data_IF_780677168979
#
_entry.id   IF_780677168979
#
_cell.length_a   1.000
_cell.length_b   1.000
_cell.length_c   1.000
_cell.angle_alpha   90.00
_cell.angle_beta   90.00
_cell.angle_gamma   90.00
#
_symmetry.space_group_name_H-M   'P 1'
#
loop_
_entity.id
_entity.type
_entity.pdbx_description
1 polymer ?
#
# COMPACT_ATOMS: atom_id res chain seq x y z
N UNK A 1 20.61 -0.87 -41.97
CA UNK A 1 19.42 -1.35 -41.16
C UNK A 1 19.19 -3.07 -40.76
N UNK A 2 19.99 -3.81 -41.49
CA UNK A 2 19.86 -5.74 -41.30
C UNK A 2 20.69 -6.15 -40.39
N UNK A 3 21.37 -5.28 -39.78
CA UNK A 3 22.34 -6.07 -38.29
C UNK A 3 22.05 -6.07 -37.17
N UNK A 4 21.58 -4.99 -36.66
CA UNK A 4 20.54 -4.31 -35.30
C UNK A 4 19.47 -5.63 -35.14
N UNK A 5 18.65 -5.50 -35.86
CA UNK A 5 17.88 -7.06 -35.71
C UNK A 5 17.79 -8.53 -35.63
N UNK A 6 19.15 -8.96 -36.33
CA UNK A 6 19.67 -9.93 -35.87
C UNK A 6 19.85 -10.47 -34.11
N UNK A 7 20.77 -9.57 -33.94
CA UNK A 7 21.22 -9.77 -32.71
C UNK A 7 20.49 -9.70 -31.23
N UNK A 8 18.98 -8.91 -31.77
CA UNK A 8 17.90 -8.97 -30.64
C UNK A 8 16.77 -10.05 -30.74
N UNK A 9 17.26 -10.81 -31.96
CA UNK A 9 16.08 -12.33 -32.29
C UNK A 9 16.75 -13.18 -31.35
N UNK A 10 18.47 -13.32 -31.57
CA UNK A 10 19.14 -14.60 -31.23
C UNK A 10 19.61 -14.31 -29.78
N UNK A 11 19.38 -13.11 -28.64
CA UNK A 11 19.35 -13.38 -27.61
C UNK A 11 17.95 -13.60 -27.45
N UNK A 12 16.84 -12.92 -27.25
CA UNK A 12 15.41 -13.69 -27.37
C UNK A 12 15.58 -15.02 -27.40
N UNK A 13 15.98 -15.88 -28.44
CA UNK A 13 15.88 -16.96 -28.26
C UNK A 13 16.55 -17.52 -27.51
N UNK A 14 17.68 -17.51 -26.91
CA UNK A 14 18.87 -17.57 -25.92
C UNK A 14 18.15 -17.48 -25.07
N UNK A 15 17.95 -16.56 -24.39
CA UNK A 15 16.75 -16.26 -23.24
C UNK A 15 15.63 -17.00 -22.69
N UNK A 16 15.14 -17.43 -24.16
CA UNK A 16 13.60 -18.34 -24.05
C UNK A 16 14.12 -19.61 -24.12
N UNK A 17 15.04 -20.06 -24.73
CA UNK A 17 15.59 -21.52 -24.40
C UNK A 17 16.39 -21.99 -23.47
N UNK A 18 17.25 -21.40 -22.78
CA UNK A 18 17.80 -21.00 -21.06
C UNK A 18 16.89 -21.07 -20.30
N UNK A 19 15.49 -20.37 -20.33
CA UNK A 19 14.78 -20.81 -19.47
C UNK A 19 13.91 -21.68 -19.66
N UNK A 20 13.41 -22.17 -20.69
CA UNK A 20 13.09 -23.57 -21.06
C UNK A 20 13.57 -24.37 -20.46
N UNK A 21 14.73 -24.96 -21.12
CA UNK A 21 15.87 -25.37 -20.62
C UNK A 21 15.91 -25.39 -18.83
N UNK A 22 15.94 -24.66 -18.39
CA UNK A 22 15.79 -24.26 -16.78
C UNK A 22 14.59 -24.94 -16.57
N UNK A 23 13.76 -24.35 -16.60
CA UNK A 23 12.47 -25.14 -16.07
C UNK A 23 12.03 -26.23 -16.33
N UNK A 24 12.24 -26.95 -18.17
CA UNK A 24 11.98 -28.53 -18.25
C UNK A 24 13.09 -29.32 -17.00
N UNK A 25 14.36 -29.07 -17.34
CA UNK A 25 15.63 -29.58 -16.43
C UNK A 25 15.10 -29.56 -14.98
N UNK A 26 14.77 -28.40 -14.36
CA UNK A 26 14.44 -28.57 -13.18
C UNK A 26 13.19 -29.61 -12.54
N UNK A 27 11.91 -29.35 -13.22
CA UNK A 27 11.05 -29.88 -13.47
C UNK A 27 11.66 -31.34 -13.50
N UNK A 28 12.25 -32.27 -14.66
CA UNK A 28 12.65 -33.36 -14.99
C UNK A 28 13.45 -33.84 -13.89
N UNK A 29 14.53 -33.37 -13.35
CA UNK A 29 15.25 -33.83 -12.08
C UNK A 29 14.73 -33.88 -11.33
N UNK A 30 14.01 -32.96 -10.57
CA UNK A 30 13.19 -33.43 -9.24
C UNK A 30 12.03 -34.52 -9.63
N UNK A 31 11.72 -35.11 -10.54
CA UNK A 31 10.91 -36.50 -10.87
C UNK A 31 11.71 -37.55 -11.05
N UNK A 32 12.72 -37.71 -11.87
CA UNK A 32 13.62 -38.86 -11.55
C UNK A 32 14.43 -39.08 -10.06
N UNK A 33 14.87 -37.38 -9.87
CA UNK A 33 15.60 -38.12 -8.06
C UNK A 33 14.33 -38.32 -7.16
N UNK A 34 13.29 -38.02 -7.20
CA UNK A 34 12.20 -38.40 -6.35
C UNK A 34 11.86 -39.95 -6.28
N UNK A 35 12.13 -40.19 -7.68
CA UNK A 35 11.65 -41.72 -8.27
C UNK A 35 13.18 -42.52 -7.85
N UNK A 36 14.28 -42.51 -7.88
CA UNK A 36 15.35 -42.87 -7.38
C UNK A 36 16.06 -43.18 -6.35
N UNK A 37 15.13 -42.25 -5.15
CA UNK A 37 14.77 -42.56 -3.63
C UNK A 37 14.33 -43.41 -3.57
N UNK A 38 13.21 -43.85 -4.02
CA UNK A 38 11.99 -44.85 -3.61
C UNK A 38 11.46 -44.59 -2.47
N UNK A 39 11.09 -43.31 -2.25
CA UNK A 39 10.24 -42.33 -1.15
C UNK A 39 8.55 -42.65 -1.69
N UNK A 40 7.93 -43.18 -0.65
CA UNK A 40 6.26 -43.10 -1.23
C UNK A 40 5.86 -42.06 -0.42
N UNK A 41 5.69 -40.58 -0.94
CA UNK A 41 5.48 -39.38 -1.06
C UNK A 41 4.31 -39.37 -0.72
N UNK A 42 3.70 -40.22 0.43
CA UNK A 42 2.19 -39.99 0.59
C UNK A 42 1.99 -38.81 1.74
N UNK A 43 1.28 -37.60 1.83
CA UNK A 43 1.13 -37.05 2.35
C UNK A 43 -0.30 -36.17 1.88
N UNK A 44 -1.23 -35.62 3.41
CA UNK A 44 -2.46 -34.72 3.47
C UNK A 44 -2.02 -33.27 3.53
N UNK A 45 -2.58 -32.49 2.47
CA UNK A 45 -2.08 -31.27 2.55
C UNK A 45 -3.35 -30.31 3.00
N UNK A 46 -3.61 -29.83 3.75
CA UNK A 46 -4.44 -28.70 4.57
C UNK A 46 -3.75 -27.48 3.96
N UNK A 47 -5.32 -26.46 3.17
CA UNK A 47 -4.95 -25.34 2.83
C UNK A 47 -5.37 -24.09 3.73
N UNK A 48 -4.79 -23.45 4.38
CA UNK A 48 -5.69 -22.04 5.73
C UNK A 48 -4.92 -20.13 4.75
N UNK A 49 -6.31 -19.90 4.30
CA UNK A 49 -6.44 -18.59 3.96
C UNK A 49 -6.02 -17.65 4.67
N UNK A 50 -5.87 -16.40 4.76
CA UNK A 50 -5.69 -15.48 5.34
C UNK A 50 -7.41 -14.74 4.98
N UNK A 51 -6.93 -13.17 5.60
CA UNK A 51 -8.07 -12.03 6.01
C UNK A 51 -8.76 -11.85 4.28
N UNK A 52 -9.87 -11.71 4.73
CA UNK A 52 -10.64 -11.05 3.17
C UNK A 52 -10.93 -11.94 1.93
N UNK A 53 -10.24 -12.98 2.19
CA UNK A 53 -10.42 -14.10 1.28
C UNK A 53 -11.79 -15.01 1.05
N UNK A 54 -12.64 -14.17 0.73
CA UNK A 54 -14.49 -15.19 0.73
C UNK A 54 -14.10 -15.70 -0.86
N UNK A 55 -15.31 -16.10 -0.98
CA UNK A 55 -15.92 -17.05 -2.17
C UNK A 55 -16.26 -15.63 -3.37
N UNK A 56 -15.31 -16.15 -4.66
CA UNK A 56 -14.98 -16.97 -4.78
C UNK A 56 -13.24 -17.00 -5.05
N UNK A 57 -12.73 -16.04 -4.51
CA UNK A 57 -11.29 -16.02 -4.43
C UNK A 57 -10.02 -16.96 -3.89
N UNK A 58 -11.00 -17.96 -2.79
CA UNK A 58 -10.69 -18.80 -2.22
C UNK A 58 -10.85 -20.02 -3.16
N UNK A 59 -11.39 -20.43 -3.44
CA UNK A 59 -11.48 -21.92 -5.02
C UNK A 59 -10.48 -21.43 -5.88
N UNK A 60 -10.20 -19.99 -6.01
CA UNK A 60 -9.03 -19.71 -7.40
C UNK A 60 -7.99 -20.20 -7.13
N UNK A 61 -7.31 -19.34 -5.34
CA UNK A 61 -6.00 -19.76 -5.09
C UNK A 61 -6.07 -21.88 -4.80
N UNK A 62 -7.23 -22.31 -4.31
CA UNK A 62 -7.41 -23.45 -4.04
C UNK A 62 -6.75 -24.51 -5.19
N UNK A 63 -7.75 -24.15 -6.58
CA UNK A 63 -7.95 -24.93 -7.80
C UNK A 63 -5.81 -24.04 -8.35
N UNK A 64 -5.54 -23.42 -7.98
CA UNK A 64 -4.01 -23.52 -8.27
C UNK A 64 -3.43 -24.50 -7.32
N UNK A 65 -3.47 -24.32 -5.66
CA UNK A 65 -2.57 -25.51 -4.87
C UNK A 65 -2.70 -26.51 -5.59
N UNK A 66 -4.20 -26.92 -5.98
CA UNK A 66 -4.95 -28.37 -6.33
C UNK A 66 -4.14 -28.50 -7.68
N UNK A 67 -3.76 -27.89 -8.65
CA UNK A 67 -2.98 -28.07 -10.00
C UNK A 67 -1.35 -28.51 -10.02
N UNK A 68 -0.98 -27.83 -8.85
CA UNK A 68 0.45 -27.97 -8.72
C UNK A 68 0.99 -29.23 -7.74
N UNK A 69 0.06 -29.42 -7.18
CA UNK A 69 -0.12 -31.09 -6.33
C UNK A 69 -0.20 -32.08 -7.08
N UNK A 70 -1.14 -31.91 -8.15
CA UNK A 70 -1.38 -32.93 -9.08
C UNK A 70 -0.35 -33.04 -10.01
N UNK A 71 0.76 -32.46 -10.35
CA UNK A 71 1.33 -32.19 -11.40
C UNK A 71 2.84 -33.28 -10.93
N UNK A 72 2.66 -33.05 -9.49
CA UNK A 72 3.76 -34.08 -9.03
C UNK A 72 3.39 -35.45 -8.91
N UNK A 73 2.36 -35.77 -7.98
CA UNK A 73 1.69 -36.85 -7.99
C UNK A 73 -0.10 -37.15 -7.85
N UNK A 74 -0.38 -37.83 -8.35
CA UNK A 74 -1.87 -37.74 -8.39
C UNK A 74 -2.23 -38.25 -6.70
N UNK A 75 -1.63 -38.86 -5.83
CA UNK A 75 -2.01 -38.84 -4.36
C UNK A 75 -2.05 -38.36 -3.41
N UNK A 76 -1.64 -36.38 -3.92
CA UNK A 76 -1.45 -35.90 -2.31
C UNK A 76 -3.09 -35.23 -2.51
N UNK A 77 -3.79 -35.76 -1.37
CA UNK A 77 -5.32 -34.96 -1.24
C UNK A 77 -5.02 -33.41 -0.75
N UNK A 78 -5.89 -32.94 -0.91
CA UNK A 78 -6.07 -31.12 -0.52
C UNK A 78 -7.24 -31.05 -0.05
N UNK A 79 -7.29 -30.64 1.32
CA UNK A 79 -8.61 -30.52 2.28
C UNK A 79 -8.42 -28.90 2.15
N UNK A 80 -9.72 -28.60 2.48
CA UNK A 80 -10.08 -27.13 2.31
C UNK A 80 -10.79 -27.05 4.12
N UNK A 81 -9.70 -25.59 4.42
CA UNK A 81 -10.13 -24.84 5.79
C UNK A 81 -10.23 -23.61 5.50
N UNK A 82 -11.60 -23.62 4.90
CA UNK A 82 -12.49 -22.33 4.79
C UNK A 82 -13.37 -21.29 5.57
N UNK A 83 -12.70 -21.28 6.52
CA UNK A 83 -12.88 -20.42 7.83
C UNK A 83 -13.44 -18.70 8.02
N UNK A 84 -13.66 -18.38 6.34
CA UNK A 84 -13.98 -16.88 6.27
C UNK A 84 -15.26 -16.58 6.52
N UNK A 85 -16.29 -17.70 5.78
CA UNK A 85 -17.23 -17.23 5.92
C UNK A 85 -18.11 -17.27 7.29
N UNK A 86 -17.75 -18.25 7.84
CA UNK A 86 -18.51 -18.51 9.09
C UNK A 86 -17.66 -17.83 10.47
N UNK A 87 -16.45 -17.42 10.23
CA UNK A 87 -15.44 -16.80 11.60
C UNK A 87 -14.96 -15.56 11.18
N UNK A 88 -14.97 -15.45 9.84
CA UNK A 88 -14.11 -13.78 8.79
C UNK A 88 -15.28 -12.40 9.57
N UNK A 89 -14.98 -11.97 9.58
CA UNK A 89 -15.51 -10.29 10.10
C UNK A 89 -16.74 -10.03 8.97
N UNK A 90 -17.44 -9.48 9.47
CA UNK A 90 -19.07 -8.92 8.55
C UNK A 90 -19.35 -7.83 9.33
N UNK A 91 -19.95 -7.24 8.33
CA UNK A 91 -21.20 -5.80 8.77
C UNK A 91 -21.85 -6.31 9.16
N UNK A 92 -22.31 -6.99 10.47
CA UNK A 92 -23.32 -7.40 11.04
C UNK A 92 -24.84 -7.18 10.90
N UNK A 93 -24.84 -5.47 11.09
CA UNK A 93 -25.83 -4.33 11.33
C UNK A 93 -25.86 -4.05 9.82
N UNK A 94 -24.98 -4.49 8.73
CA UNK A 94 -25.85 -4.20 7.11
C UNK A 94 -24.73 -2.68 6.83
N UNK A 95 -23.56 -2.26 7.75
CA UNK A 95 -23.23 -0.77 7.93
C UNK A 95 -23.67 0.19 8.50
N UNK A 96 -24.69 0.42 8.98
CA UNK A 96 -25.26 1.04 9.96
C UNK A 96 -24.52 2.34 10.88
N UNK A 97 -23.05 1.55 11.06
CA UNK A 97 -21.82 2.54 11.77
C UNK A 97 -21.01 3.39 10.60
N UNK A 98 -21.28 3.11 9.34
CA UNK A 98 -20.95 3.47 8.47
C UNK A 98 -21.97 4.70 7.65
N UNK A 99 -21.04 6.50 7.94
CA UNK A 99 -21.84 6.75 7.75
C UNK A 99 -22.40 7.31 6.15
N UNK A 100 -23.60 7.58 5.75
CA UNK A 100 -23.37 7.41 4.55
C UNK A 100 -23.77 6.58 3.61
N UNK A 101 -24.03 5.26 4.07
CA UNK A 101 -23.81 3.80 3.17
C UNK A 101 -24.16 3.64 2.35
N UNK A 102 -25.81 3.63 2.63
CA UNK A 102 -27.07 3.48 1.40
C UNK A 102 -27.23 4.42 0.38
N UNK A 103 -26.94 5.43 0.88
CA UNK A 103 -26.85 6.96 -0.01
C UNK A 103 -25.43 7.04 -1.31
N UNK A 104 -24.33 6.12 -1.02
CA UNK A 104 -23.47 6.14 -1.89
C UNK A 104 -23.79 5.33 -2.95
N UNK A 105 -24.52 4.34 -3.00
CA UNK A 105 -24.54 3.67 -4.22
C UNK A 105 -25.11 4.30 -5.56
N UNK A 106 -25.57 5.77 -5.75
CA UNK A 106 -26.18 5.93 -6.46
C UNK A 106 -25.92 7.38 -7.30
N UNK A 107 -24.47 8.38 -6.47
CA UNK A 107 -24.50 9.47 -6.89
C UNK A 107 -23.50 9.43 -7.84
N UNK A 108 -23.69 9.63 -8.89
CA UNK A 108 -23.42 10.48 -9.98
C UNK A 108 -23.59 11.55 -10.22
N UNK A 109 -23.50 12.41 -9.50
CA UNK A 109 -23.33 13.90 -9.09
C UNK A 109 -22.19 14.75 -9.73
N UNK A 110 -22.19 16.17 -10.59
CA UNK A 110 -21.35 17.27 -10.69
C UNK A 110 -20.78 17.28 -9.21
N UNK A 111 -19.50 17.86 -8.82
CA UNK A 111 -18.75 18.49 -7.92
C UNK A 111 -19.02 19.32 -7.30
N UNK A 112 -19.35 19.40 -6.27
CA UNK A 112 -19.70 20.87 -5.42
C UNK A 112 -18.53 21.92 -5.12
N UNK A 113 -18.51 22.81 -5.31
CA UNK A 113 -17.32 24.16 -5.25
C UNK A 113 -16.51 23.60 -4.00
N UNK A 114 -17.20 22.95 -2.63
CA UNK A 114 -16.24 23.01 -1.53
C UNK A 114 -15.49 21.37 -2.09
N UNK A 115 -16.51 20.63 -2.73
CA UNK A 115 -15.35 19.63 -2.99
C UNK A 115 -14.48 19.71 -4.34
N UNK A 116 -14.72 21.18 -5.24
CA UNK A 116 -13.60 21.14 -5.82
C UNK A 116 -12.47 21.72 -5.14
N UNK A 117 -12.83 22.72 -4.32
CA UNK A 117 -11.79 23.27 -3.23
C UNK A 117 -10.89 22.14 -2.42
N UNK A 118 -11.72 21.10 -1.84
CA UNK A 118 -11.13 19.55 -1.43
C UNK A 118 -9.89 19.13 -2.25
N UNK A 119 -10.34 18.80 -3.58
CA UNK A 119 -10.00 18.09 -4.53
C UNK A 119 -8.51 18.90 -5.11
N UNK A 120 -8.51 20.38 -5.35
CA UNK A 120 -7.38 20.89 -4.99
C UNK A 120 -6.23 21.49 -4.42
N UNK A 121 -6.88 20.97 -2.78
CA UNK A 121 -6.00 20.77 -1.59
C UNK A 121 -5.08 19.58 -1.53
N UNK A 122 -5.83 18.31 -1.93
CA UNK A 122 -5.47 17.26 -1.66
C UNK A 122 -4.06 17.19 -3.17
N UNK A 123 -4.52 17.54 -4.07
CA UNK A 123 -3.49 17.71 -5.30
C UNK A 123 -2.22 18.70 -4.34
N UNK A 124 -2.55 19.65 -3.88
CA UNK A 124 -1.47 20.61 -3.31
C UNK A 124 -0.19 19.74 -2.74
N UNK A 125 -0.93 19.10 -1.48
CA UNK A 125 -0.46 17.99 -0.39
C UNK A 125 0.10 17.41 -0.97
N UNK A 126 0.24 16.48 -2.17
CA UNK A 126 0.77 15.55 -3.16
C UNK A 126 1.83 16.62 -3.76
N UNK A 127 1.65 17.70 -4.47
CA UNK A 127 2.40 17.83 -4.76
C UNK A 127 2.44 20.09 -4.99
N UNK A 128 3.38 20.56 -4.25
CA UNK A 128 3.02 22.07 -3.73
C UNK A 128 3.08 22.98 -4.87
N UNK A 129 3.63 22.43 -5.94
CA UNK A 129 4.10 23.23 -7.04
C UNK A 129 2.74 23.32 -8.57
N UNK A 130 2.02 22.16 -7.91
CA UNK A 130 0.80 21.55 -9.39
C UNK A 130 0.69 23.35 -9.81
N UNK A 131 0.07 23.97 -8.99
CA UNK A 131 -0.80 25.70 -9.35
C UNK A 131 0.60 26.48 -9.88
N UNK A 132 1.93 26.39 -9.52
CA UNK A 132 2.51 27.10 -10.09
C UNK A 132 3.31 26.47 -11.91
N UNK A 133 3.41 24.96 -11.82
CA UNK A 133 3.68 24.49 -12.78
C UNK A 133 2.70 24.56 -14.24
N UNK A 134 1.33 24.94 -13.58
CA UNK A 134 0.39 25.15 -14.81
C UNK A 134 0.45 26.82 -15.20
N UNK A 135 0.80 27.32 -14.07
CA UNK A 135 0.83 29.16 -14.41
C UNK A 135 2.50 29.05 -15.14
N UNK A 136 3.44 28.60 -15.26
CA UNK A 136 4.37 28.45 -15.99
C UNK A 136 4.25 28.12 -17.51
N UNK A 137 2.85 27.50 -17.52
CA UNK A 137 2.68 26.90 -18.98
C UNK A 137 1.80 27.92 -19.57
N UNK A 138 1.27 29.35 -19.27
CA UNK A 138 0.83 30.61 -19.58
C UNK A 138 1.28 31.32 -20.66
N UNK A 139 0.81 31.39 -22.13
CA UNK A 139 1.38 31.77 -23.24
C UNK A 139 1.75 33.53 -22.38
N UNK A 140 2.57 34.26 -22.78
CA UNK A 140 2.76 35.77 -22.58
C UNK A 140 1.96 36.00 -23.89
N UNK A 141 0.88 36.96 -23.20
CA UNK A 141 0.43 38.25 -23.81
C UNK A 141 1.66 39.33 -24.26
N UNK A 142 1.55 39.71 -25.33
CA UNK A 142 3.21 39.59 -26.36
C UNK A 142 3.43 41.38 -26.23
N UNK A 143 3.07 41.57 -24.71
CA UNK A 143 3.56 42.90 -24.49
C UNK A 143 4.99 42.53 -23.34
N UNK A 144 5.50 42.19 -23.74
CA UNK A 144 7.35 42.19 -23.15
C UNK A 144 7.33 43.73 -23.02
N UNK A 145 8.19 44.07 -21.86
CA UNK A 145 8.36 45.23 -21.23
C UNK A 145 9.44 46.14 -21.63
N UNK A 146 9.32 47.21 -21.94
CA UNK A 146 10.43 47.49 -22.93
C UNK A 146 11.95 47.69 -22.27
N UNK A 147 13.65 47.32 -23.38
CA UNK A 147 14.19 46.50 -22.38
C UNK A 147 14.77 47.50 -20.92
N UNK A 148 14.30 48.56 -20.70
CA UNK A 148 14.94 48.79 -18.99
C UNK A 148 13.66 49.18 -18.04
N UNK A 149 12.78 48.50 -18.53
CA UNK A 149 11.69 47.91 -17.10
C UNK A 149 11.73 46.79 -16.53
N UNK A 150 11.57 46.51 -15.17
CA UNK A 150 11.53 45.39 -14.30
C UNK A 150 10.78 44.69 -14.63
N UNK A 151 10.63 43.25 -15.19
CA UNK A 151 9.89 42.49 -15.26
C UNK A 151 8.79 42.45 -14.02
N UNK A 152 7.02 42.46 -14.35
CA UNK A 152 6.33 42.16 -12.92
C UNK A 152 6.50 41.04 -12.39
N UNK A 153 7.12 40.23 -12.06
CA UNK A 153 7.33 39.19 -11.65
C UNK A 153 8.80 38.86 -10.47
N UNK A 154 9.55 40.02 -10.79
CA UNK A 154 10.99 39.99 -10.09
C UNK A 154 10.37 40.78 -8.99
N UNK A 155 9.15 41.91 -8.92
CA UNK A 155 9.13 42.76 -7.97
C UNK A 155 8.32 41.39 -7.12
N UNK A 156 7.45 40.84 -7.56
CA UNK A 156 7.22 39.47 -6.92
C UNK A 156 7.86 38.60 -5.96
N UNK A 157 9.03 37.81 -6.76
CA UNK A 157 9.99 37.23 -6.01
C UNK A 157 10.80 38.34 -5.21
N UNK A 158 11.43 39.02 -5.40
CA UNK A 158 11.65 40.41 -4.25
C UNK A 158 10.75 40.02 -3.27
N UNK A 159 9.54 40.25 -3.21
CA UNK A 159 8.64 40.35 -1.91
C UNK A 159 8.93 38.84 -1.24
N UNK A 160 8.50 38.27 -2.25
CA UNK A 160 8.48 36.50 -1.28
C UNK A 160 9.90 36.70 -0.93
N UNK A 161 11.15 36.57 -1.35
CA UNK A 161 12.19 36.58 -0.69
C UNK A 161 12.48 37.15 0.80
N UNK A 162 11.50 38.69 0.70
CA UNK A 162 11.99 39.09 1.72
C UNK A 162 10.94 38.93 2.42
N UNK A 163 9.85 38.37 2.49
CA UNK A 163 8.94 37.93 3.29
C UNK A 163 9.27 37.73 4.45
N UNK A 164 8.35 37.96 5.83
CA UNK A 164 8.77 37.91 7.05
C UNK A 164 7.49 37.41 7.32
N UNK A 165 6.89 36.56 8.30
CA UNK A 165 5.62 36.84 9.02
C UNK A 165 5.34 37.62 9.74
N UNK A 166 4.32 38.17 9.89
CA UNK A 166 4.25 39.18 11.05
C UNK A 166 3.51 38.36 12.26
N UNK A 167 3.70 39.14 13.17
CA UNK A 167 3.64 37.70 14.74
C UNK A 167 2.35 37.91 15.01
N UNK A 168 1.16 37.96 14.34
CA UNK A 168 -0.09 37.56 14.37
C UNK A 168 -0.42 36.42 13.23
N UNK A 169 0.41 36.26 12.32
CA UNK A 169 0.67 35.67 11.14
C UNK A 169 1.15 33.90 11.84
N UNK A 170 2.40 34.01 12.74
CA UNK A 170 3.45 33.27 12.97
C UNK A 170 2.72 32.65 14.53
N UNK A 171 1.78 33.00 14.87
CA UNK A 171 1.13 32.66 16.07
C UNK A 171 -0.48 31.96 15.34
N UNK A 172 -1.12 32.57 14.35
CA UNK A 172 -1.70 31.14 13.18
C UNK A 172 -0.97 30.25 12.59
N UNK A 173 0.49 30.27 12.12
CA UNK A 173 1.29 29.10 11.94
C UNK A 173 1.05 28.04 12.82
N UNK A 174 1.64 28.71 14.30
CA UNK A 174 2.19 28.00 15.82
C UNK A 174 1.01 26.96 15.79
N UNK A 175 -0.28 27.78 15.84
CA UNK A 175 -1.68 27.09 16.23
C UNK A 175 -2.09 25.85 14.91
N UNK A 176 -1.18 26.01 13.79
CA UNK A 176 -2.02 24.80 12.71
C UNK A 176 -0.43 24.05 13.19
N UNK A 177 0.03 24.39 13.98
CA UNK A 177 1.03 22.90 14.63
C UNK A 177 2.53 23.21 13.30
N UNK A 178 2.53 24.65 12.07
CA UNK A 178 3.50 24.89 11.58
C UNK A 178 4.41 25.63 12.25
N UNK A 179 5.88 25.17 13.07
CA UNK A 179 6.40 26.03 13.38
C UNK A 179 7.18 26.80 12.23
N UNK A 180 7.91 28.26 12.92
CA UNK A 180 8.54 29.21 11.75
C UNK A 180 9.95 28.71 11.18
N UNK A 181 10.30 27.57 11.71
CA UNK A 181 11.33 26.98 11.13
C UNK A 181 11.03 26.30 10.01
N UNK A 182 9.92 25.46 10.46
CA UNK A 182 9.43 24.89 8.96
C UNK A 182 8.91 25.76 8.17
N UNK A 183 7.78 26.45 8.27
CA UNK A 183 7.66 27.63 7.37
C UNK A 183 9.08 28.45 6.88
N UNK A 184 9.89 28.55 7.19
CA UNK A 184 11.07 29.50 6.31
C UNK A 184 11.99 28.09 5.69
N UNK A 185 11.91 26.99 6.02
CA UNK A 185 12.45 25.95 5.15
C UNK A 185 11.30 25.46 3.53
N UNK A 186 10.09 25.17 4.13
CA UNK A 186 9.05 25.69 2.87
C UNK A 186 9.19 26.63 1.88
N UNK A 187 9.46 28.05 2.50
CA UNK A 187 9.63 29.06 1.81
C UNK A 187 10.87 28.79 0.79
N UNK A 188 12.12 28.49 0.89
CA UNK A 188 13.53 28.07 0.50
C UNK A 188 13.22 27.08 -0.44
N UNK A 189 12.34 26.04 -0.27
CA UNK A 189 11.84 25.22 -1.49
C UNK A 189 11.30 25.18 -2.13
N UNK A 190 10.43 26.39 -2.04
CA UNK A 190 9.88 27.22 -3.34
C UNK A 190 10.84 27.69 -3.99
N UNK A 191 11.31 28.75 -3.55
CA UNK A 191 12.29 30.09 -4.26
C UNK A 191 13.21 29.44 -4.84
N UNK A 192 13.49 27.89 -4.35
CA UNK A 192 15.06 27.51 -5.14
C UNK A 192 14.30 26.82 -6.26
N UNK A 193 12.72 26.30 -6.19
CA UNK A 193 12.41 25.50 -7.19
C UNK A 193 12.01 25.90 -8.72
N UNK A 194 12.35 25.44 -9.81
CA UNK A 194 12.33 25.39 -10.76
C UNK A 194 11.00 26.02 -11.67
N UNK A 195 10.01 25.07 -11.27
CA UNK A 195 8.68 25.39 -11.53
C UNK A 195 8.37 27.38 -11.30
N UNK A 196 8.48 26.94 -9.82
CA UNK A 196 8.47 28.26 -8.82
C UNK A 196 8.97 29.36 -10.14
N UNK A 197 10.19 29.20 -10.85
CA UNK A 197 11.44 30.22 -11.28
C UNK A 197 10.79 30.63 -12.86
N UNK A 198 10.10 29.37 -13.50
CA UNK A 198 9.46 30.00 -14.60
C UNK A 198 8.08 30.42 -14.79
N UNK A 199 7.13 30.01 -13.07
CA UNK A 199 5.81 30.67 -13.25
C UNK A 199 6.17 32.37 -12.79
N UNK A 200 6.99 32.52 -12.02
CA UNK A 200 7.30 34.13 -11.88
C UNK A 200 8.17 34.77 -13.23
N UNK A 201 8.71 34.14 -14.51
CA UNK A 201 9.21 34.79 -15.47
C UNK A 201 7.96 34.87 -16.21
N UNK A 202 6.94 33.95 -15.74
CA UNK A 202 5.43 34.67 -16.79
C UNK A 202 4.78 35.01 -16.21
N UNK A 203 5.26 35.86 -15.07
CA UNK A 203 4.21 36.59 -14.69
C UNK A 203 3.64 38.13 -15.07
N UNK A 204 2.77 38.82 -14.95
CA UNK A 204 2.13 39.85 -15.64
C UNK A 204 1.25 40.56 -14.81
N UNK A 205 1.24 41.72 -14.91
CA UNK A 205 0.93 43.15 -14.07
C UNK A 205 -1.07 42.38 -13.90
N UNK A 206 -1.69 42.07 -15.01
CA UNK A 206 -2.89 42.18 -15.14
C UNK A 206 -2.97 40.63 -14.65
N UNK A 207 -2.26 39.84 -14.20
CA UNK A 207 -2.48 38.35 -13.79
C UNK A 207 -1.71 37.89 -12.49
N UNK A 208 -1.26 39.18 -11.67
CA UNK A 208 -0.20 38.72 -10.27
C UNK A 208 -1.06 38.25 -9.10
N UNK A 209 -2.65 38.44 -9.37
CA UNK A 209 -3.11 37.91 -8.35
C UNK A 209 -3.18 36.52 -8.29
N UNK A 210 -3.73 36.00 -9.41
CA UNK A 210 -3.13 34.17 -9.96
C UNK A 210 -1.73 33.81 -9.35
N UNK A 211 -0.44 34.30 -9.49
CA UNK A 211 0.59 34.25 -9.08
C UNK A 211 0.65 34.26 -7.47
N UNK A 212 0.08 35.14 -6.46
CA UNK A 212 0.13 35.92 -5.63
C UNK A 212 -0.76 34.18 -4.41
N UNK A 213 -1.70 34.17 -5.23
CA UNK A 213 -2.49 33.17 -4.72
C UNK A 213 -1.74 31.59 -4.82
N UNK A 214 -1.58 31.32 -5.73
CA UNK A 214 -0.61 30.35 -5.94
C UNK A 214 0.84 29.60 -5.38
N UNK A 215 1.29 30.66 -5.21
CA UNK A 215 2.49 30.93 -4.29
C UNK A 215 2.28 30.63 -2.62
N UNK A 216 1.17 31.25 -2.25
CA UNK A 216 0.74 31.64 -0.87
C UNK A 216 0.22 29.79 -0.23
N UNK A 217 -0.87 29.26 -1.53
CA UNK A 217 -1.29 28.28 -1.38
C UNK A 217 -0.14 26.70 -1.20
N UNK A 218 1.25 27.01 -2.36
CA UNK A 218 2.32 26.26 -2.25
C UNK A 218 2.96 26.31 -1.39
N UNK A 219 3.33 27.47 -0.38
CA UNK A 219 3.89 27.56 0.86
C UNK A 219 3.31 27.02 2.28
N UNK A 220 1.81 27.34 2.06
CA UNK A 220 1.29 26.32 3.25
C UNK A 220 1.19 24.84 2.86
N UNK A 221 0.84 24.52 1.70
CA UNK A 221 1.11 22.89 1.42
C UNK A 221 2.62 22.33 1.56
N UNK A 222 3.31 23.47 1.23
CA UNK A 222 4.81 22.90 1.56
C UNK A 222 4.82 22.53 2.85
N UNK A 223 4.70 23.42 3.42
CA UNK A 223 4.88 23.72 5.29
C UNK A 223 3.92 22.52 5.51
N UNK A 224 2.69 22.47 5.24
CA UNK A 224 2.15 21.02 5.77
C UNK A 224 2.43 19.73 5.75
N UNK A 225 3.21 19.30 4.31
CA UNK A 225 4.26 18.15 3.73
C UNK A 225 5.31 17.89 5.06
N UNK A 226 6.16 19.31 5.08
CA UNK A 226 7.26 19.30 6.02
C UNK A 226 6.88 18.79 7.37
N UNK A 227 5.78 19.81 8.03
CA UNK A 227 5.35 18.91 9.32
C UNK A 227 4.86 17.69 9.52
N UNK A 228 4.19 16.90 8.22
CA UNK A 228 3.87 15.79 8.27
C UNK A 228 4.74 14.58 8.35
N UNK A 229 6.45 14.82 7.53
CA UNK A 229 7.42 14.53 7.06
C UNK A 229 8.04 14.35 8.72
N UNK A 230 8.19 15.70 9.70
CA UNK A 230 9.12 15.63 10.63
C UNK A 230 8.35 14.89 11.89
N UNK A 231 6.98 15.37 11.93
CA UNK A 231 6.37 14.78 13.26
C UNK A 231 5.65 14.13 13.00
N UNK A 232 5.43 13.82 11.93
CA UNK A 232 3.59 13.02 11.73
C UNK A 232 2.58 13.47 11.32
N UNK A 233 2.05 13.00 10.79
CA UNK A 233 0.60 14.08 10.33
C UNK A 233 -0.64 14.35 11.08
N UNK A 234 -0.60 13.87 12.91
CA UNK A 234 -1.08 14.44 13.95
C UNK A 234 -0.32 15.03 13.80
N UNK A 235 0.48 16.07 14.14
CA UNK A 235 1.35 17.03 14.71
C UNK A 235 0.69 18.55 13.72
N UNK A 236 0.10 18.62 12.36
CA UNK A 236 -0.81 18.66 11.57
C UNK A 236 -1.83 19.63 11.82
N UNK A 237 -2.43 20.88 12.73
CA UNK A 237 -3.33 21.38 13.38
C UNK A 237 -3.90 22.07 12.11
N UNK A 238 -3.80 21.71 10.85
CA UNK A 238 -4.50 22.66 9.86
C UNK A 238 -5.77 22.50 9.43
N UNK A 239 -6.56 23.34 9.67
CA UNK A 239 -8.26 23.33 9.17
C UNK A 239 -8.50 24.06 8.38
N UNK A 240 -9.50 23.52 7.49
CA UNK A 240 -9.93 24.41 6.41
C UNK A 240 -9.82 25.60 6.35
N UNK A 241 -10.57 26.37 7.13
CA UNK A 241 -10.35 27.10 7.73
C UNK A 241 -9.25 28.40 7.56
N UNK A 242 -8.67 27.81 8.77
CA UNK A 242 -7.29 28.47 9.37
C UNK A 242 -6.38 28.26 8.29
N UNK A 243 -6.48 27.26 6.97
CA UNK A 243 -5.75 27.58 6.09
C UNK A 243 -5.97 28.41 5.00
N UNK A 244 -6.87 28.39 5.07
CA UNK A 244 -7.79 29.59 3.91
C UNK A 244 -7.39 31.19 4.51
N UNK A 245 -7.70 31.18 5.86
CA UNK A 245 -6.93 32.56 6.53
C UNK A 245 -5.47 32.57 6.56
N UNK A 246 -4.41 31.89 6.66
CA UNK A 246 -3.22 32.24 6.32
C UNK A 246 -2.75 32.15 4.90
N UNK A 247 -3.40 31.34 4.03
CA UNK A 247 -3.60 32.07 2.56
C UNK A 247 -3.67 33.27 2.16
N UNK A 248 -4.52 33.75 2.51
CA UNK A 248 -5.26 35.16 2.31
C UNK A 248 -4.09 36.32 3.19
N UNK A 249 -3.96 36.00 4.33
CA UNK A 249 -2.81 36.89 5.36
C UNK A 249 -1.37 36.61 4.20
N UNK A 250 -0.69 35.53 4.12
CA UNK A 250 0.17 35.90 2.57
C UNK A 250 -0.07 36.14 2.06
N UNK A 251 -1.03 35.88 1.19
CA UNK A 251 -0.98 36.87 -0.28
C UNK A 251 -1.31 38.14 -0.11
N UNK A 252 -1.92 38.52 1.05
CA UNK A 252 -1.57 40.43 1.55
C UNK A 252 -0.79 40.75 1.89
N UNK A 253 0.31 40.06 2.46
CA UNK A 253 1.78 40.16 3.22
C UNK A 253 2.74 40.75 1.85
N UNK A 254 2.11 39.99 1.03
CA UNK A 254 3.59 39.97 -0.59
C UNK A 254 2.89 41.01 -1.11
N UNK A 255 2.16 41.68 -0.60
CA UNK A 255 1.56 43.08 -1.91
C UNK A 255 0.44 42.71 -2.61
N UNK A 256 -0.60 41.85 -2.21
CA UNK A 256 -2.33 41.92 -2.83
C UNK A 256 -3.15 42.04 -1.99
N UNK A 257 -3.60 42.98 -2.51
CA UNK A 257 -5.48 43.75 -2.17
C UNK A 257 -6.40 43.75 -3.22
N UNK A 258 -6.20 42.63 -4.46
CA UNK A 258 -6.89 42.11 -5.56
C UNK A 258 -7.41 40.79 -4.76
N UNK A 259 -8.78 40.74 -4.80
CA UNK A 259 -9.19 39.01 -4.96
C UNK A 259 -9.02 38.76 -6.31
N UNK A 260 -8.07 38.13 -7.15
CA UNK A 260 -7.23 38.00 -7.63
C UNK A 260 -8.84 36.47 -8.94
N UNK A 261 -7.97 37.18 -10.15
CA UNK A 261 -9.65 36.33 -10.65
C UNK A 261 -9.15 35.17 -11.26
N UNK A 262 -9.93 34.26 -9.99
CA UNK A 262 -9.20 32.91 -9.65
C UNK A 262 -9.91 32.09 -10.76
N UNK A 263 -10.81 32.53 -11.77
CA UNK A 263 -11.50 32.01 -13.06
C UNK A 263 -10.15 30.95 -13.77
N UNK A 264 -9.58 31.43 -14.22
CA UNK A 264 -8.45 31.05 -15.48
C UNK A 264 -8.08 29.56 -15.03
N UNK A 265 -7.39 29.69 -13.56
CA UNK A 265 -7.00 28.34 -13.21
C UNK A 265 -8.17 27.54 -12.49
N UNK A 266 -9.06 27.76 -12.39
CA UNK A 266 -10.37 27.44 -12.01
C UNK A 266 -10.87 26.54 -12.41
N UNK A 267 -11.11 27.28 -14.20
CA UNK A 267 -11.66 26.90 -15.22
C UNK A 267 -10.80 25.65 -15.53
N UNK A 268 -9.43 26.31 -15.69
CA UNK A 268 -8.48 24.62 -16.42
C UNK A 268 -8.68 23.60 -15.72
N UNK A 269 -8.81 24.06 -14.20
CA UNK A 269 -8.78 22.69 -13.13
C UNK A 269 -10.23 22.29 -13.20
N UNK A 270 -11.22 22.68 -12.95
CA UNK A 270 -12.67 22.30 -13.32
C UNK A 270 -12.75 21.32 -14.35
N UNK A 271 -12.35 21.52 -15.79
CA UNK A 271 -12.42 20.64 -16.84
C UNK A 271 -11.36 19.47 -16.15
N UNK A 272 -10.14 19.35 -16.16
CA UNK A 272 -8.85 18.44 -15.71
C UNK A 272 -9.19 17.97 -14.47
N UNK A 273 -9.73 18.22 -13.69
CA UNK A 273 -9.69 17.99 -11.87
C UNK A 273 -10.57 16.94 -12.25
N UNK A 274 -12.09 16.69 -12.59
CA UNK A 274 -13.14 15.88 -12.56
C UNK A 274 -12.03 14.57 -13.13
N UNK A 275 -11.64 14.39 -14.60
CA UNK A 275 -10.85 13.37 -14.95
C UNK A 275 -9.63 12.87 -14.33
N UNK A 276 -9.04 14.22 -13.60
CA UNK A 276 -7.59 13.40 -12.65
C UNK A 276 -8.30 12.42 -11.29
N UNK A 277 -9.00 12.97 -10.85
CA UNK A 277 -9.67 12.30 -9.69
C UNK A 277 -10.63 10.60 -10.02
N UNK A 278 -11.62 11.10 -11.69
CA UNK A 278 -11.88 9.51 -11.97
C UNK A 278 -10.86 8.28 -12.45
N UNK A 279 -9.61 9.53 -12.60
CA UNK A 279 -8.54 8.45 -13.37
C UNK A 279 -7.61 8.22 -11.90
N UNK A 280 -7.60 8.65 -10.80
CA UNK A 280 -7.22 8.16 -9.50
C UNK A 280 -8.08 7.14 -8.85
N UNK A 281 -8.01 6.03 -9.66
CA UNK A 281 -8.52 4.54 -9.50
C UNK A 281 -7.35 4.05 -8.50
N UNK A 282 -8.07 4.07 -7.64
CA UNK A 282 -7.34 3.34 -5.53
C UNK A 282 -5.85 2.37 -6.48
N UNK A 283 -4.77 2.74 -6.46
CA UNK A 283 -3.93 2.37 -6.50
C UNK A 283 -2.69 2.16 -5.25
N UNK A 284 -3.22 1.08 -4.75
CA UNK A 284 -2.80 0.46 -3.26
C UNK A 284 -1.43 0.45 -3.47
N UNK A 285 -0.22 1.80 -3.70
CA UNK A 285 1.06 1.29 -3.39
C UNK A 285 1.68 2.25 -2.69
N UNK A 286 1.86 2.43 -1.44
CA UNK A 286 2.49 3.27 -0.68
C UNK A 286 1.77 4.48 -0.13
N UNK A 287 2.03 4.41 1.31
CA UNK A 287 1.85 5.39 2.33
C UNK A 287 0.20 6.40 2.35
N UNK A 288 -0.10 6.18 3.31
CA UNK A 288 -1.68 6.63 3.57
C UNK A 288 -2.56 7.00 2.02
N UNK A 289 -3.39 6.32 2.09
CA UNK A 289 -4.83 6.32 1.36
C UNK A 289 -5.18 8.13 0.40
N UNK A 290 -4.64 8.51 0.16
CA UNK A 290 -4.58 10.25 0.11
C UNK A 290 -6.12 9.80 -1.44
N UNK A 291 -7.18 9.40 -0.89
CA UNK A 291 -8.32 9.50 -1.92
C UNK A 291 -8.86 10.88 -1.79
N UNK A 292 -8.95 11.55 -3.12
CA UNK A 292 -9.42 12.88 -2.43
C UNK A 292 -10.84 12.40 -2.15
N UNK A 293 -11.17 13.38 -0.79
CA UNK A 293 -12.27 13.49 0.21
C UNK A 293 -13.54 13.01 -0.62
N UNK A 294 -13.55 14.04 -1.36
CA UNK A 294 -15.21 13.93 -2.48
C UNK A 294 -15.28 12.23 -2.70
N UNK A 295 -14.60 11.66 -3.05
CA UNK A 295 -14.44 10.25 -4.13
C UNK A 295 -14.29 8.93 -3.00
N UNK A 296 -13.70 9.51 -2.15
CA UNK A 296 -13.51 8.82 -0.66
C UNK A 296 -14.89 8.23 -0.01
N UNK A 297 -15.82 9.36 0.44
CA UNK A 297 -17.21 9.98 0.44
C UNK A 297 -17.85 8.81 -0.35
N UNK A 298 -17.97 9.28 -2.06
CA UNK A 298 -18.61 8.18 -2.82
C UNK A 298 -18.87 6.89 -2.67
N UNK A 299 -17.39 6.32 -2.72
CA UNK A 299 -17.35 4.97 -2.40
C UNK A 299 -17.07 4.43 -0.83
N UNK A 300 -17.24 5.19 -0.05
CA UNK A 300 -16.79 4.49 1.40
C UNK A 300 -17.80 3.58 1.84
N UNK A 301 -18.66 3.18 1.48
CA UNK A 301 -19.44 1.96 1.52
C UNK A 301 -18.57 0.85 1.14
N UNK A 302 -18.31 0.83 -0.18
CA UNK A 302 -17.21 -0.67 -0.76
C UNK A 302 -15.99 -0.08 0.06
N UNK A 303 -15.17 0.86 0.25
CA UNK A 303 -13.68 0.56 0.77
C UNK A 303 -14.29 0.35 1.93
N UNK A 304 -14.95 1.24 3.00
CA UNK A 304 -15.09 0.22 4.47
C UNK A 304 -15.58 -1.15 4.58
N UNK A 305 -16.64 -1.68 3.67
CA UNK A 305 -16.36 -3.21 3.23
C UNK A 305 -14.99 -3.85 3.02
N UNK A 306 -14.37 -3.50 1.93
CA UNK A 306 -13.34 -4.24 1.85
C UNK A 306 -12.21 -3.91 3.46
N UNK A 307 -12.08 -2.56 3.57
CA UNK A 307 -11.05 -2.41 4.88
C UNK A 307 -11.79 -3.22 6.16
N UNK A 308 -13.03 -3.41 6.59
CA UNK A 308 -13.84 -4.32 7.33
C UNK A 308 -13.24 -5.53 7.31
N UNK A 309 -13.29 -6.40 5.96
CA UNK A 309 -13.03 -7.68 5.55
C UNK A 309 -11.93 -7.85 6.09
N UNK A 310 -11.03 -6.86 5.60
CA UNK A 310 -9.32 -7.49 5.69
C UNK A 310 -8.57 -7.00 7.01
N UNK A 311 -8.77 -5.88 7.78
CA UNK A 311 -8.41 -5.34 9.18
C UNK A 311 -9.39 -5.84 10.46
N UNK A 312 -10.93 -6.25 9.94
CA UNK A 312 -11.74 -6.58 10.63
C UNK A 312 -11.49 -8.15 10.69
N UNK A 313 -11.25 -9.20 10.10
CA UNK A 313 -10.27 -10.41 10.23
C UNK A 313 -9.37 -10.49 11.01
N UNK A 314 -8.45 -9.14 10.72
CA UNK A 314 -7.40 -9.47 11.87
C UNK A 314 -7.75 -9.09 13.19
N UNK A 315 -8.49 -8.45 13.37
CA UNK A 315 -9.03 -7.37 14.70
C UNK A 315 -9.65 -8.75 15.29
N UNK A 316 -10.76 -9.52 14.92
CA UNK A 316 -11.60 -10.63 14.96
C UNK A 316 -10.77 -11.63 15.68
N UNK A 317 -9.54 -11.86 15.02
CA UNK A 317 -8.75 -13.54 15.03
C UNK A 317 -8.10 -12.75 16.37
N UNK A 318 -7.27 -11.83 16.84
CA UNK A 318 -6.81 -10.92 17.61
C UNK A 318 -7.37 -10.96 19.13
N UNK A 319 -8.52 -10.81 18.59
CA UNK A 319 -10.07 -10.81 19.75
C UNK A 319 -10.35 -11.76 20.28
N UNK A 320 -10.61 -12.69 19.25
CA UNK A 320 -11.56 -13.66 19.66
C UNK A 320 -11.73 -14.74 18.19
N UNK A 321 -9.73 -15.32 18.52
CA UNK A 321 -9.54 -16.28 17.11
C UNK A 321 -9.66 -17.62 17.60
N UNK A 322 -9.82 -17.87 19.17
CA UNK A 322 -10.48 -19.30 19.17
C UNK A 322 -10.98 -20.31 18.25
N UNK A 323 -12.33 -19.52 18.02
CA UNK A 323 -13.13 -20.47 16.88
C UNK A 323 -12.65 -20.92 15.95
N UNK A 324 -11.55 -19.96 15.04
CA UNK A 324 -11.25 -20.18 13.46
C UNK A 324 -9.47 -20.94 14.13
N UNK A 325 -9.00 -21.28 15.11
CA UNK A 325 -8.19 -22.34 15.62
C UNK A 325 -8.53 -23.58 15.99
N UNK A 326 -10.14 -23.93 16.50
CA UNK A 326 -10.45 -24.77 16.75
C UNK A 326 -11.41 -25.34 15.50
N UNK A 327 -11.61 -24.28 14.65
CA UNK A 327 -11.77 -24.76 12.78
C UNK A 327 -10.81 -25.55 12.34
N UNK A 328 -9.69 -24.55 12.37
CA UNK A 328 -8.31 -25.59 11.68
C UNK A 328 -7.93 -27.04 12.45
N UNK A 329 -8.04 -27.00 14.00
CA UNK A 329 -8.02 -28.45 14.50
C UNK A 329 -8.76 -29.47 14.03
N UNK A 330 -9.86 -28.88 14.07
CA UNK A 330 -10.95 -29.31 13.41
C UNK A 330 -11.09 -30.41 12.28
N UNK A 331 -10.53 -29.98 11.16
CA UNK A 331 -9.70 -30.33 9.75
C UNK A 331 -8.95 -31.15 10.44
N UNK A 332 -7.86 -31.41 10.61
CA UNK A 332 -6.50 -31.68 11.04
C UNK A 332 -6.89 -32.59 11.72
N UNK A 333 -7.86 -33.06 12.81
CA UNK A 333 -8.39 -34.27 13.17
C UNK A 333 -8.85 -35.43 12.11
N UNK A 334 -9.62 -34.96 11.83
CA UNK A 334 -9.86 -35.79 10.13
C UNK A 334 -9.71 -36.78 9.89
N UNK A 335 -8.33 -36.06 9.42
CA UNK A 335 -7.21 -36.80 8.53
C UNK A 335 -6.44 -37.89 9.36
N UNK A 336 -6.23 -39.20 8.48
CA UNK A 336 -5.54 -40.04 8.87
C UNK A 336 -4.57 -40.26 7.76
N UNK A 337 -3.90 -41.56 8.89
CA UNK A 337 -2.72 -42.32 7.75
C UNK A 337 -2.06 -41.49 7.19
N UNK A 338 -1.29 -40.81 6.66
CA UNK A 338 -0.40 -39.67 6.25
C UNK A 338 0.17 -38.89 7.00
N UNK A 339 1.11 -38.02 6.66
CA UNK A 339 1.58 -37.09 7.48
C UNK A 339 1.11 -35.79 7.26
N UNK A 340 0.52 -34.49 7.75
CA UNK A 340 -0.44 -33.76 7.59
C UNK A 340 0.69 -32.12 7.47
N UNK A 341 0.27 -31.84 6.02
CA UNK A 341 1.39 -30.71 6.25
C UNK A 341 0.38 -29.67 5.82
N UNK A 342 0.75 -28.60 6.55
CA UNK A 342 -0.22 -27.90 6.50
C UNK A 342 0.66 -26.06 6.00
N UNK A 343 -0.53 -25.84 5.30
CA UNK A 343 -0.34 -24.85 3.89
C UNK A 343 -0.75 -23.35 4.90
N UNK A 344 -0.58 -22.67 5.03
CA UNK A 344 -1.14 -21.30 5.83
C UNK A 344 -0.55 -20.02 5.18
N UNK A 345 -1.71 -19.02 4.35
CA UNK A 345 -1.13 -18.07 3.84
C UNK A 345 -1.40 -16.77 4.89
N UNK A 346 -0.88 -15.88 5.20
CA UNK A 346 -0.97 -14.70 5.44
C UNK A 346 -1.44 -14.90 7.11
N UNK A 347 -2.67 -14.09 7.61
CA UNK A 347 -3.64 -14.31 8.91
C UNK A 347 -3.62 -16.31 8.99
N UNK A 348 -3.78 -16.67 7.88
CA UNK A 348 -3.97 -18.34 8.15
C UNK A 348 -2.91 -18.81 8.73
N UNK A 349 -1.41 -17.99 8.41
CA UNK A 349 -0.13 -18.59 8.98
C UNK A 349 0.01 -18.20 10.96
N UNK A 350 -0.74 -16.96 10.95
CA UNK A 350 -0.87 -16.52 12.38
C UNK A 350 -1.83 -17.33 13.55
N UNK A 351 -3.24 -17.98 12.53
CA UNK A 351 -4.19 -18.92 12.90
C UNK A 351 -3.22 -20.19 13.46
N UNK A 352 -2.42 -20.81 12.22
CA UNK A 352 -1.51 -21.92 12.12
C UNK A 352 -0.48 -22.16 13.37
N UNK A 353 0.19 -20.89 13.33
CA UNK A 353 0.91 -21.06 14.61
C UNK A 353 0.69 -20.56 15.78
N UNK A 354 -0.06 -20.05 16.31
CA UNK A 354 -0.73 -20.01 17.59
C UNK A 354 -1.66 -21.07 17.76
N UNK A 355 -2.20 -21.80 17.09
CA UNK A 355 -2.94 -23.28 17.25
C UNK A 355 -1.84 -24.64 17.75
N UNK A 356 -0.43 -24.63 17.11
CA UNK A 356 0.51 -25.16 17.64
C UNK A 356 1.28 -24.89 18.40
N UNK A 357 1.29 -23.76 19.55
CA UNK A 357 1.58 -23.28 20.15
C UNK A 357 0.80 -23.58 21.74
N UNK A 358 -0.44 -23.80 21.44
CA UNK A 358 -1.20 -24.33 22.11
C UNK A 358 -0.55 -25.41 23.09
N UNK A 359 -0.73 -25.96 24.45
CA UNK A 359 -0.74 -26.91 24.91
C UNK A 359 -0.74 -28.66 24.27
N UNK A 360 -1.67 -28.46 23.78
CA UNK A 360 -1.95 -29.68 23.20
C UNK A 360 -2.73 -29.77 21.49
N UNK A 361 -1.66 -29.43 21.23
CA UNK A 361 -1.73 -29.06 19.65
C UNK A 361 -1.87 -30.30 18.58
N UNK A 362 -3.28 -30.25 17.50
CA UNK A 362 -3.14 -31.35 16.39
C UNK A 362 -1.77 -31.81 15.90
N UNK A 363 -1.46 -32.87 15.66
CA UNK A 363 -0.44 -33.57 14.73
C UNK A 363 -0.75 -33.01 13.52
N UNK A 364 0.64 -32.08 13.50
CA UNK A 364 1.19 -31.96 12.10
C UNK A 364 2.52 -32.21 12.15
N UNK A 365 2.95 -32.69 10.86
CA UNK A 365 4.34 -32.79 10.59
C UNK A 365 5.05 -31.61 9.97
N UNK A 366 4.75 -30.80 8.80
CA UNK A 366 5.15 -29.82 8.70
C UNK A 366 4.38 -28.67 8.47
N UNK A 367 4.80 -27.43 9.63
CA UNK A 367 4.15 -26.39 9.07
C UNK A 367 4.48 -25.52 7.70
N UNK A 368 3.96 -25.02 6.67
CA UNK A 368 4.35 -24.25 5.72
C UNK A 368 3.70 -23.11 5.97
N UNK A 369 4.28 -21.81 6.31
CA UNK A 369 3.97 -20.41 6.35
C UNK A 369 3.85 -19.92 4.94
N UNK A 370 3.44 -18.92 4.43
CA UNK A 370 3.99 -18.27 3.40
C UNK A 370 2.81 -16.77 3.30
N UNK A 371 4.22 -15.89 3.19
CA UNK A 371 3.50 -14.49 3.37
C UNK A 371 3.03 -14.06 4.88
N UNK A 372 3.49 -14.84 5.88
CA UNK A 372 2.75 -14.73 6.79
C UNK A 372 3.65 -13.47 7.86
N UNK A 373 2.56 -13.34 9.00
CA UNK A 373 2.94 -12.25 9.75
C UNK A 373 3.13 -12.41 10.81
N UNK A 374 3.31 -13.71 11.52
CA UNK A 374 3.46 -14.67 12.37
C UNK A 374 4.95 -14.65 13.78
N UNK A 375 5.91 -14.33 12.83
CA UNK A 375 7.07 -13.76 13.25
C UNK A 375 7.41 -12.26 14.25
N UNK A 376 6.71 -11.17 13.01
CA UNK A 376 5.94 -10.02 13.79
C UNK A 376 5.39 -10.17 14.50
N UNK A 377 4.41 -10.68 14.95
CA UNK A 377 3.51 -10.74 15.97
C UNK A 377 3.69 -11.03 17.12
N UNK A 378 5.04 -12.39 17.00
CA UNK A 378 6.12 -12.55 18.31
C UNK A 378 6.64 -11.39 18.56
N UNK A 379 7.39 -10.36 17.88
CA UNK A 379 7.96 -9.35 18.16
C UNK A 379 7.86 -8.67 18.69
N UNK A 380 5.88 -8.14 18.30
CA UNK A 380 4.95 -7.12 19.10
C UNK A 380 4.40 -7.84 20.68
N UNK A 381 4.80 -8.88 21.12
CA UNK A 381 4.28 -9.61 22.29
C UNK A 381 2.69 -10.05 21.85
N UNK A 382 2.01 -10.61 20.24
CA UNK A 382 0.67 -10.27 20.03
C UNK A 382 0.59 -11.63 19.74
N UNK A 383 1.09 -12.60 19.66
CA UNK A 383 0.94 -14.12 19.67
C UNK A 383 0.11 -14.55 20.80
N UNK A 384 -1.39 -15.04 20.55
CA UNK A 384 -1.83 -15.63 21.77
C UNK A 384 -1.42 -16.32 22.95
N UNK A 385 -0.56 -17.56 22.17
CA UNK A 385 -0.13 -18.62 22.99
C UNK A 385 1.57 -18.71 23.10
N UNK A 386 2.41 -17.35 23.35
CA UNK A 386 3.46 -17.12 23.34
C UNK A 386 3.77 -16.01 23.42
N UNK A 387 4.12 -15.97 25.05
CA UNK A 387 4.51 -14.72 25.19
C UNK A 387 6.20 -14.07 24.45
N UNK A 388 6.34 -12.75 24.41
CA UNK A 388 7.65 -12.78 24.02
C UNK A 388 8.76 -12.53 25.14
N UNK A 389 9.70 -13.34 25.02
CA UNK A 389 11.20 -13.67 25.73
C UNK A 389 12.21 -13.34 24.69
N UNK A 390 12.93 -12.79 25.65
CA UNK A 390 14.31 -13.12 24.63
C UNK A 390 15.30 -14.07 24.63
N UNK A 391 15.20 -14.70 23.45
CA UNK A 391 16.08 -16.07 22.98
C UNK A 391 15.29 -17.45 23.59
N UNK A 392 13.63 -16.98 23.11
CA UNK A 392 12.80 -18.27 23.50
C UNK A 392 13.19 -19.10 21.86
N UNK A 393 12.92 -20.34 22.59
CA UNK A 393 12.78 -21.05 21.49
C UNK A 393 10.84 -21.95 21.31
N UNK A 394 10.49 -22.34 20.39
CA UNK A 394 9.45 -23.27 19.68
C UNK A 394 9.13 -24.49 20.82
N UNK A 395 8.23 -24.83 21.58
CA UNK A 395 7.71 -25.66 22.15
C UNK A 395 8.51 -27.31 21.15
N UNK A 396 8.69 -28.44 21.86
CA UNK A 396 9.71 -29.39 21.12
C UNK A 396 8.16 -30.00 20.32
N UNK A 397 7.06 -29.92 21.12
CA UNK A 397 5.93 -30.03 20.36
C UNK A 397 5.35 -29.52 18.92
N UNK A 398 6.25 -28.56 18.75
CA UNK A 398 6.01 -27.65 17.81
C UNK A 398 6.41 -28.04 16.19
N UNK A 399 5.98 -28.16 14.98
CA UNK A 399 6.64 -28.66 14.05
C UNK A 399 7.61 -28.62 13.47
N UNK A 400 8.27 -29.25 12.58
CA UNK A 400 8.98 -28.07 11.59
C UNK A 400 8.18 -27.15 10.48
N UNK A 401 9.13 -26.48 11.02
CA UNK A 401 8.50 -25.15 10.51
C UNK A 401 9.18 -24.27 8.94
N UNK A 402 8.87 -24.68 8.10
CA UNK A 402 9.42 -24.21 6.67
C UNK A 402 8.47 -22.45 6.37
N UNK A 403 9.02 -21.48 6.53
CA UNK A 403 8.87 -19.95 5.93
C UNK A 403 8.91 -19.75 4.91
N UNK A 404 8.37 -19.20 4.11
CA UNK A 404 8.16 -18.78 2.47
C UNK A 404 7.72 -17.57 2.87
N UNK A 405 8.54 -16.15 2.19
CA UNK A 405 8.71 -15.02 2.36
C UNK A 405 8.89 -14.07 0.69
N UNK A 406 8.83 -13.00 0.42
CA UNK A 406 8.77 -12.15 -0.87
C UNK A 406 9.21 -10.50 -0.20
N UNK A 407 10.53 -10.09 -0.57
CA UNK A 407 10.86 -8.81 0.32
C UNK A 407 9.78 -7.70 -0.37
N UNK A 408 9.57 -8.13 -1.94
CA UNK A 408 8.31 -6.78 -2.33
C UNK A 408 6.96 -7.31 -1.33
N UNK A 409 6.94 -8.48 -1.05
CA UNK A 409 5.34 -8.26 0.22
C UNK A 409 5.42 -8.66 1.76
N UNK A 410 5.28 -6.67 2.11
CA UNK A 410 5.32 -6.04 3.16
C UNK A 410 4.47 -6.97 3.99
N UNK A 411 3.86 -7.57 3.95
CA UNK A 411 3.31 -8.60 4.62
C UNK A 411 3.73 -10.00 4.92
N UNK A 412 5.27 -10.15 4.65
CA UNK A 412 6.12 -11.76 5.08
C UNK A 412 7.03 -11.17 5.51
N UNK A 413 7.35 -12.08 6.67
CA UNK A 413 8.45 -11.87 7.99
C UNK A 413 9.23 -12.91 7.92
N UNK A 414 10.40 -12.63 8.75
CA UNK A 414 11.50 -13.58 8.32
C UNK A 414 11.26 -14.66 9.83
N UNK A 415 11.27 -15.95 9.96
CA UNK A 415 11.23 -16.21 10.96
C UNK A 415 12.45 -16.58 11.51
N UNK A 416 13.22 -17.30 10.92
CA UNK A 416 14.59 -17.86 11.71
C UNK A 416 15.61 -16.64 12.35
N UNK A 417 15.16 -15.29 12.07
CA UNK A 417 15.86 -14.67 12.39
C UNK A 417 15.68 -14.12 13.98
N UNK A 418 14.47 -14.60 14.54
CA UNK A 418 13.70 -14.97 16.05
C UNK A 418 13.52 -16.32 16.79
N UNK A 419 13.53 -17.38 15.37
CA UNK A 419 13.91 -18.68 16.19
C UNK A 419 15.01 -19.57 15.29
N UNK A 420 15.85 -19.17 15.88
CA UNK A 420 16.95 -19.86 14.81
C UNK A 420 17.19 -21.34 15.16
N UNK A 421 17.42 -21.85 13.90
CA UNK A 421 17.71 -23.70 13.81
C UNK A 421 16.41 -24.16 14.01
N UNK A 422 15.17 -23.84 14.49
CA UNK A 422 13.41 -23.82 14.54
C UNK A 422 12.88 -23.52 13.42
N UNK A 423 12.84 -22.63 12.66
CA UNK A 423 12.41 -22.17 11.52
C UNK A 423 13.21 -21.86 10.24
N UNK A 424 12.87 -23.11 9.09
CA UNK A 424 13.54 -22.50 8.10
C UNK A 424 12.92 -21.68 7.15
N UNK A 425 13.44 -20.47 6.92
CA UNK A 425 13.25 -19.35 5.70
C UNK A 425 13.89 -19.58 4.19
N UNK A 426 12.63 -19.74 3.62
CA UNK A 426 12.88 -19.32 2.08
C UNK A 426 12.99 -18.36 1.27
N UNK A 427 13.48 -17.31 1.12
CA UNK A 427 13.31 -15.85 -0.26
C UNK A 427 12.91 -16.70 -1.31
N UNK A 428 11.70 -15.88 -1.84
CA UNK A 428 11.56 -16.42 -3.12
C UNK A 428 11.01 -14.73 -3.89
N UNK A 429 10.73 -14.82 -4.83
CA UNK A 429 10.94 -13.33 -5.98
C UNK A 429 9.65 -13.59 -6.59
N UNK A 430 8.56 -12.76 -6.37
CA UNK A 430 7.24 -12.62 -7.32
C UNK A 430 7.20 -12.14 -8.32
N UNK A 431 8.30 -11.29 -8.36
CA UNK A 431 8.25 -10.12 -9.73
C UNK A 431 7.15 -9.25 -9.66
N UNK A 432 6.43 -8.87 -8.44
CA UNK A 432 5.17 -8.34 -8.58
C UNK A 432 5.69 -6.97 -7.52
N UNK A 433 5.15 -5.71 -7.51
CA UNK A 433 4.90 -4.92 -6.45
C UNK A 433 3.97 -5.26 -5.27
N UNK A 434 3.88 -4.64 -4.14
CA UNK A 434 3.00 -4.78 -3.44
C UNK A 434 1.47 -3.84 -3.71
N UNK A 435 0.67 -4.30 -3.51
CA UNK A 435 0.33 -5.50 -2.30
C UNK A 435 0.15 -7.17 -3.55
N UNK A 436 0.22 -6.46 -4.78
CA UNK A 436 0.45 -7.84 -6.20
C UNK A 436 0.99 -9.05 -5.73
N UNK A 437 2.32 -8.68 -5.07
CA UNK A 437 3.30 -9.65 -4.32
C UNK A 437 2.12 -10.95 -3.67
N UNK A 438 1.32 -10.33 -2.38
CA UNK A 438 1.24 -10.78 -1.15
C UNK A 438 0.23 -12.30 -2.00
N UNK A 439 -0.11 -12.16 -2.93
CA UNK A 439 -1.56 -12.96 -3.64
C UNK A 439 -0.31 -13.89 -4.60
N UNK A 440 0.81 -13.38 -5.01
CA UNK A 440 1.48 -14.40 -6.29
C UNK A 440 1.88 -15.50 -5.79
N UNK A 441 2.55 -15.82 -4.99
CA UNK A 441 3.16 -17.05 -4.24
C UNK A 441 2.66 -18.56 -5.09
N UNK A 442 1.32 -18.70 -5.24
CA UNK A 442 0.96 -19.61 -5.56
C UNK A 442 1.16 -20.61 -7.20
N UNK A 443 1.78 -19.50 -7.99
CA UNK A 443 2.44 -20.22 -9.39
C UNK A 443 3.60 -20.11 -9.68
N UNK A 444 4.31 -19.67 -8.00
CA UNK A 444 5.70 -19.43 -8.19
C UNK A 444 6.28 -20.67 -7.88
N UNK A 445 6.84 -21.40 -9.10
CA UNK A 445 7.30 -23.03 -8.61
C UNK A 445 8.75 -22.83 -7.69
N UNK A 446 9.44 -21.89 -7.05
CA UNK A 446 10.23 -22.15 -5.88
C UNK A 446 9.52 -22.31 -4.38
N UNK A 447 8.10 -21.99 -4.64
CA UNK A 447 7.21 -22.22 -3.86
C UNK A 447 6.96 -23.68 -3.35
N UNK A 448 6.96 -23.82 -5.09
CA UNK A 448 6.25 -25.40 -4.65
C UNK A 448 7.61 -26.51 -4.46
N UNK A 449 8.70 -26.26 -5.05
CA UNK A 449 9.90 -27.51 -5.37
C UNK A 449 10.29 -27.10 -3.80
N UNK A 450 10.22 -25.66 -2.91
CA UNK A 450 10.92 -25.62 -1.30
C UNK A 450 10.21 -26.68 -0.65
N UNK A 451 8.46 -26.66 -0.99
CA UNK A 451 7.68 -27.39 -0.14
C UNK A 451 7.79 -29.08 -0.45
N UNK A 452 7.84 -29.46 -1.34
CA UNK A 452 7.88 -30.73 -1.73
C UNK A 452 9.22 -31.44 -1.25
N UNK A 453 10.48 -30.66 -1.75
CA UNK A 453 11.99 -31.17 -0.91
C UNK A 453 11.81 -31.38 0.55
N UNK A 454 10.69 -31.07 1.17
CA UNK A 454 10.57 -30.99 2.92
C UNK A 454 9.77 -31.39 3.51
N UNK A 455 8.63 -32.43 2.43
CA UNK A 455 7.93 -33.70 2.89
C UNK A 455 8.07 -34.92 3.48
N UNK A 456 8.22 -34.67 4.78
CA UNK A 456 8.16 -36.07 5.55
C UNK A 456 8.18 -37.24 4.87
N UNK A 457 8.92 -38.10 5.14
CA UNK A 457 9.54 -40.05 4.32
C UNK A 457 8.46 -40.80 5.17
#
# INVERSE_FOLDING_TARGET
MIGVYRQATLSLCHAVTDKVYSVIHFTQLNQESLKILGKNMNANFIFVHGTGVRQPAYRIALKKIRKHLKKEDKSFPVYECYWGDKFGSKLNEGGKSIPTFDTNRSVGGSLSEEDYKMGLWNLLYQDPFFELEILSLRESENNYPPPNQQLPGQGLDKSIRNFTPSPALLEQLAQAGIKEEIFQQAKKKIIEDDNYRNAINQAQLSTMGDYRWAIAKALVAQSAILVSETYGVQALCLTGDSRDQIVTEIVSAIGGSERGVVDWVKNLLQEKLPKLLDSAVVTTTNSILQIPTGLALRKRGSLSQSIAATAGDVIMYQSRGQAIRDFIREKIKRIQGHPVILIAHSLGGIAAVDLLLEPNPPEVDLLVTIGSQAPLLYEWNALTNMEHQKGANLPNTFPKWLNIYDERDFLSYIGAGIFPDQVEDIKVSNGQPFPTSHGAYWNNPKVWSAIFERIPT
#
